data_IF_815846968857
#
_entry.id   IF_815846968857
#
_cell.length_a   1.000
_cell.length_b   1.000
_cell.length_c   1.000
_cell.angle_alpha   90.00
_cell.angle_beta   90.00
_cell.angle_gamma   90.00
#
_symmetry.space_group_name_H-M   'P 1'
#
loop_
_entity.id
_entity.type
_entity.pdbx_description
1 polymer ?
#
# COMPACT_ATOMS: atom_id res chain seq x y z
N UNK A 1 -38.00 -38.91 -5.98
CA UNK A 1 -36.60 -38.39 -6.71
C UNK A 1 -36.72 -37.80 -7.89
N UNK A 2 -36.44 -36.37 -7.82
CA UNK A 2 -35.33 -35.64 -8.62
C UNK A 2 -34.98 -34.57 -8.31
N UNK A 3 -33.76 -34.24 -7.99
CA UNK A 3 -33.10 -33.37 -7.53
C UNK A 3 -32.47 -32.49 -8.59
N UNK A 4 -33.08 -30.80 -8.61
CA UNK A 4 -32.40 -29.63 -10.30
C UNK A 4 -31.41 -29.24 -9.55
N UNK A 5 -30.22 -29.85 -9.89
CA UNK A 5 -28.71 -28.92 -10.04
C UNK A 5 -28.75 -27.39 -9.79
N UNK A 6 -27.99 -27.71 -8.81
CA UNK A 6 -26.65 -26.83 -8.21
C UNK A 6 -26.01 -26.18 -9.81
N UNK A 7 -26.65 -24.67 -10.36
CA UNK A 7 -25.65 -24.19 -11.11
C UNK A 7 -24.33 -23.93 -10.17
N UNK A 8 -23.31 -24.54 -10.97
CA UNK A 8 -21.72 -24.66 -10.78
C UNK A 8 -21.77 -23.10 -10.70
N UNK A 9 -21.50 -22.10 -9.56
CA UNK A 9 -20.81 -21.12 -9.25
C UNK A 9 -19.35 -21.73 -9.64
N UNK A 10 -18.93 -20.78 -10.97
CA UNK A 10 -17.20 -21.22 -10.74
C UNK A 10 -16.59 -20.43 -9.80
N UNK A 11 -16.58 -21.42 -9.06
CA UNK A 11 -15.40 -21.15 -7.84
C UNK A 11 -14.22 -20.43 -9.00
N UNK A 12 -14.37 -18.94 -8.53
CA UNK A 12 -13.12 -17.67 -9.51
C UNK A 12 -11.87 -18.36 -8.43
N UNK A 13 -11.06 -19.53 -9.60
CA UNK A 13 -10.08 -19.71 -8.83
C UNK A 13 -9.19 -18.98 -7.81
N UNK A 14 -8.54 -19.38 -6.69
CA UNK A 14 -8.13 -18.80 -5.42
C UNK A 14 -6.76 -17.69 -5.64
N UNK A 15 -7.57 -16.80 -6.50
CA UNK A 15 -6.00 -15.93 -6.85
C UNK A 15 -6.26 -14.65 -5.82
N UNK A 16 -5.34 -15.00 -4.70
CA UNK A 16 -5.15 -13.59 -3.79
C UNK A 16 -4.75 -12.38 -5.06
N UNK A 17 -5.42 -12.18 -5.29
CA UNK A 17 -4.83 -10.43 -6.03
C UNK A 17 -4.24 -9.73 -4.93
N UNK A 18 -3.44 -9.16 -5.53
CA UNK A 18 -2.80 -7.99 -4.96
C UNK A 18 -3.55 -6.95 -4.10
N UNK A 19 -3.05 -6.56 -2.94
CA UNK A 19 -3.60 -6.16 -2.13
C UNK A 19 -2.66 -5.19 -1.39
N UNK A 20 -3.04 -3.53 -2.10
CA UNK A 20 -2.33 -2.27 -1.55
C UNK A 20 -3.20 -1.33 -0.03
N UNK A 21 -2.28 -1.25 0.41
CA UNK A 21 -3.35 0.02 1.40
C UNK A 21 -1.77 1.22 1.55
N UNK A 22 -2.54 2.73 1.19
CA UNK A 22 -2.10 3.47 1.11
C UNK A 22 -2.11 4.30 2.37
N UNK A 23 -0.53 4.07 2.69
CA UNK A 23 -0.29 4.86 4.01
C UNK A 23 0.28 6.38 4.20
N UNK A 24 -0.03 6.88 4.77
CA UNK A 24 0.47 8.57 5.45
C UNK A 24 0.51 8.75 6.66
N UNK A 25 0.64 9.65 7.99
CA UNK A 25 1.06 9.99 8.92
C UNK A 25 -0.47 10.42 9.70
N UNK A 26 -1.34 9.88 8.75
CA UNK A 26 -3.45 10.42 9.29
C UNK A 26 -3.60 8.55 9.99
N UNK A 27 -4.54 8.87 11.06
CA UNK A 27 -4.98 7.98 11.29
C UNK A 27 -6.04 7.26 10.02
N UNK A 28 -6.61 7.74 9.14
CA UNK A 28 -7.26 7.38 8.11
C UNK A 28 -6.64 6.03 7.08
N UNK A 29 -5.42 6.61 7.55
CA UNK A 29 -4.28 5.19 7.06
C UNK A 29 -4.31 3.94 7.79
N UNK A 30 -4.66 3.94 9.24
CA UNK A 30 -4.63 3.34 10.22
C UNK A 30 -5.80 2.21 9.97
N UNK A 31 -6.85 3.11 10.10
CA UNK A 31 -8.44 2.60 9.71
C UNK A 31 -8.25 2.16 8.24
N UNK A 32 -7.86 2.30 7.20
CA UNK A 32 -7.88 1.52 6.12
C UNK A 32 -7.40 -0.02 6.25
N UNK A 33 -5.76 -0.24 6.54
CA UNK A 33 -5.29 -1.29 6.86
C UNK A 33 -6.13 -2.11 7.89
N UNK A 34 -6.71 -1.65 9.24
CA UNK A 34 -7.70 -2.46 9.59
C UNK A 34 -8.79 -2.79 9.04
N UNK A 35 -9.50 -2.03 8.09
CA UNK A 35 -10.87 -2.51 7.20
C UNK A 35 -10.35 -3.38 6.47
N UNK A 36 -9.11 -3.28 5.86
CA UNK A 36 -8.27 -4.52 4.82
C UNK A 36 -8.18 -6.00 5.47
N UNK A 37 -7.87 -5.57 6.77
CA UNK A 37 -7.31 -7.04 7.60
C UNK A 37 -8.87 -7.67 7.94
N UNK A 38 -9.27 -7.03 8.14
CA UNK A 38 -11.02 -7.40 8.97
C UNK A 38 -11.71 -8.15 7.57
N UNK A 39 -11.89 -7.52 6.12
CA UNK A 39 -12.51 -7.83 5.07
C UNK A 39 -12.11 -8.24 3.75
N UNK A 40 -10.72 -8.31 3.57
CA UNK A 40 -10.44 -8.59 2.65
C UNK A 40 -8.92 -9.20 2.47
N UNK A 41 -8.32 -9.08 3.49
CA UNK A 41 -7.01 -9.64 4.10
C UNK A 41 -7.25 -10.98 4.81
N UNK A 42 -6.64 -12.42 4.65
CA UNK A 42 -6.66 -13.69 5.63
C UNK A 42 -5.14 -13.57 6.36
N UNK A 43 -5.71 -14.50 7.26
CA UNK A 43 -4.03 -14.88 7.91
C UNK A 43 -2.54 -15.40 7.00
N UNK A 44 -1.77 -15.01 7.02
CA UNK A 44 -0.42 -15.32 6.22
C UNK A 44 -0.44 -14.91 4.97
N UNK A 45 -1.74 -14.04 4.47
CA UNK A 45 -1.54 -13.36 2.92
C UNK A 45 -0.91 -11.72 3.18
N UNK A 46 0.35 -11.59 1.83
CA UNK A 46 0.85 -10.55 1.66
C UNK A 46 -0.22 -9.07 1.36
N UNK A 47 0.31 -7.96 2.15
CA UNK A 47 -0.48 -6.52 1.70
C UNK A 47 1.08 -5.52 1.47
N UNK A 48 0.68 -4.79 0.20
CA UNK A 48 1.83 -4.09 0.09
C UNK A 48 1.37 -2.90 1.09
N UNK A 49 2.00 -1.97 1.68
CA UNK A 49 1.94 -0.74 2.19
C UNK A 49 2.65 0.12 1.50
N UNK A 50 2.08 1.09 0.68
CA UNK A 50 2.41 1.83 -0.16
C UNK A 50 2.58 3.42 0.02
N UNK A 51 3.59 4.09 0.43
CA UNK A 51 3.54 5.54 0.90
C UNK A 51 4.25 6.54 -0.32
N UNK A 52 3.66 7.49 -0.29
CA UNK A 52 4.26 8.29 -1.15
C UNK A 52 5.04 9.59 -0.23
N UNK A 53 6.49 9.56 -0.66
CA UNK A 53 6.82 10.70 -0.62
C UNK A 53 6.66 12.31 -1.12
N UNK A 54 6.10 12.69 -0.62
CA UNK A 54 5.69 14.12 -1.93
C UNK A 54 6.88 14.76 -1.38
N UNK A 55 7.16 15.29 -3.35
CA UNK A 55 8.55 16.25 -3.25
C UNK A 55 8.20 17.34 -3.20
N UNK A 56 8.87 18.49 -2.36
CA UNK A 56 8.26 19.83 -2.21
C UNK A 56 9.18 20.33 -3.45
N UNK A 57 8.29 21.05 -4.74
CA UNK A 57 9.19 21.35 -5.54
C UNK A 57 10.69 22.35 -5.00
N UNK A 58 12.04 21.59 -5.02
CA UNK A 58 12.80 22.02 -4.67
C UNK A 58 13.77 22.37 -5.98
N UNK A 59 13.69 22.97 -7.04
CA UNK A 59 15.25 23.44 -7.82
C UNK A 59 15.96 21.96 -8.85
N UNK A 60 15.79 20.42 -8.29
CA UNK A 60 16.23 19.55 -8.45
C UNK A 60 15.59 19.03 -9.74
N UNK A 61 15.89 19.76 -11.07
CA UNK A 61 15.91 18.68 -12.29
C UNK A 61 16.45 17.14 -12.09
N UNK A 62 15.58 16.30 -11.83
CA UNK A 62 15.34 14.96 -12.34
C UNK A 62 14.45 14.49 -13.01
N UNK A 63 15.56 14.11 -13.75
CA UNK A 63 14.59 13.43 -15.40
C UNK A 63 13.53 12.17 -14.80
N UNK A 64 12.37 12.83 -15.72
CA UNK A 64 10.98 11.95 -15.37
C UNK A 64 11.19 10.02 -14.85
N UNK A 65 10.53 10.34 -13.91
CA UNK A 65 10.07 8.73 -13.61
C UNK A 65 9.56 8.32 -12.12
N UNK A 66 8.20 8.36 -11.92
CA UNK A 66 8.27 7.42 -10.38
C UNK A 66 8.93 6.03 -10.24
N UNK A 67 10.09 6.92 -9.59
CA UNK A 67 10.81 5.61 -8.98
C UNK A 67 10.20 4.90 -7.51
N UNK A 68 9.80 3.62 -8.01
CA UNK A 68 9.08 2.73 -6.85
C UNK A 68 10.14 2.28 -6.09
N UNK A 69 10.44 2.19 -4.62
CA UNK A 69 11.57 1.95 -4.07
C UNK A 69 11.05 0.98 -3.32
N UNK A 70 11.09 -0.39 -3.60
CA UNK A 70 10.82 -1.66 -2.50
C UNK A 70 12.06 -1.62 -1.59
N UNK A 71 11.56 -1.63 -0.19
CA UNK A 71 11.85 -1.78 0.58
C UNK A 71 12.36 -2.86 1.37
N UNK A 72 13.50 -4.10 0.75
CA UNK A 72 14.00 -5.05 1.21
C UNK A 72 14.82 -4.98 2.54
N UNK A 73 14.56 -5.16 3.94
CA UNK A 73 15.45 -4.82 5.37
C UNK A 73 16.62 -5.92 4.98
N UNK A 74 16.83 -6.97 3.94
CA UNK A 74 18.04 -7.38 4.05
C UNK A 74 18.94 -7.39 2.36
N UNK A 75 19.03 -5.86 1.94
CA UNK A 75 19.64 -5.24 0.99
C UNK A 75 20.17 -4.21 1.18
N UNK A 76 21.34 -4.04 2.20
CA UNK A 76 21.97 -2.90 2.34
C UNK A 76 22.71 -2.19 1.26
N UNK A 77 22.97 -2.37 0.53
CA UNK A 77 23.32 -2.21 -0.98
C UNK A 77 22.48 -0.77 -1.70
N UNK A 78 21.56 0.22 -0.98
CA UNK A 78 20.99 0.95 -1.48
C UNK A 78 21.86 1.98 -1.91
N UNK A 79 21.69 3.37 -2.65
CA UNK A 79 21.80 4.41 -3.02
C UNK A 79 21.91 5.29 -2.07
N UNK A 80 22.85 6.20 -1.67
CA UNK A 80 22.50 7.09 -0.62
C UNK A 80 21.43 7.64 -0.20
N UNK A 81 20.37 8.11 -1.09
CA UNK A 81 19.24 8.71 -1.82
C UNK A 81 17.96 7.49 -1.00
N UNK A 82 18.51 6.72 -1.11
CA UNK A 82 17.87 5.46 -0.89
C UNK A 82 17.47 5.66 0.72
N UNK A 83 18.54 5.14 1.15
CA UNK A 83 18.93 4.99 2.84
C UNK A 83 18.18 6.55 3.73
N UNK A 84 18.23 7.47 2.75
CA UNK A 84 18.27 8.64 3.44
C UNK A 84 16.53 8.68 3.35
N UNK A 85 15.55 8.13 2.55
CA UNK A 85 14.16 7.80 2.43
C UNK A 85 13.79 6.85 3.44
N UNK A 86 14.30 5.71 3.35
CA UNK A 86 13.90 4.55 4.42
C UNK A 86 14.19 5.41 6.05
N UNK A 87 15.38 6.18 6.08
CA UNK A 87 15.71 6.67 7.40
C UNK A 87 14.29 7.55 7.45
N UNK A 88 13.83 8.52 7.11
CA UNK A 88 12.87 9.43 7.06
C UNK A 88 11.27 8.60 6.87
N UNK A 89 11.03 7.42 6.53
CA UNK A 89 9.59 6.61 6.37
C UNK A 89 9.34 5.65 7.64
N UNK A 90 11.10 4.94 8.31
CA UNK A 90 10.84 3.71 8.67
C UNK A 90 9.68 4.08 9.85
N UNK A 91 9.91 5.10 10.58
CA UNK A 91 8.34 5.09 12.39
C UNK A 91 7.26 5.12 11.60
N UNK A 92 7.00 5.32 10.26
CA UNK A 92 5.85 5.08 9.98
C UNK A 92 5.60 3.57 9.73
N UNK A 93 5.98 3.07 8.76
CA UNK A 93 6.29 1.75 8.70
C UNK A 93 6.46 0.56 9.51
N UNK A 94 6.95 1.03 10.81
CA UNK A 94 7.03 0.23 11.57
C UNK A 94 5.52 0.14 12.00
N UNK A 95 5.27 1.10 12.08
CA UNK A 95 3.63 1.22 13.19
C UNK A 95 2.86 0.24 12.68
N UNK A 96 2.78 0.45 11.09
CA UNK A 96 2.02 -0.55 9.99
C UNK A 96 2.60 -2.08 10.49
N UNK A 97 3.76 -2.17 10.38
CA UNK A 97 4.42 -3.65 10.96
C UNK A 97 3.89 -3.99 11.86
N UNK A 98 3.55 -3.38 13.12
CA UNK A 98 3.93 -3.37 14.29
C UNK A 98 2.26 -4.46 14.53
N UNK A 99 0.80 -3.91 13.46
CA UNK A 99 0.00 -4.32 13.24
C UNK A 99 -0.36 -5.56 12.18
N UNK A 100 0.40 -5.66 11.34
CA UNK A 100 0.80 -6.55 10.92
C UNK A 100 0.85 -7.75 10.97
N UNK A 101 2.62 -8.03 12.20
CA UNK A 101 2.68 -8.91 12.97
C UNK A 101 1.52 -9.86 13.78
N UNK A 102 1.10 -8.70 14.25
CA UNK A 102 0.16 -9.17 15.53
C UNK A 102 -1.08 -9.79 14.52
N UNK A 103 -1.56 -9.37 13.61
CA UNK A 103 -2.56 -9.91 12.69
C UNK A 103 -2.53 -11.34 11.70
N UNK A 104 -1.28 -11.48 12.30
CA UNK A 104 -0.39 -12.84 11.28
C UNK A 104 -0.65 -12.17 9.39
N UNK A 105 -0.24 -11.53 9.03
CA UNK A 105 -0.18 -10.43 7.95
C UNK A 105 1.33 -10.33 7.14
N UNK A 106 1.45 -10.57 6.29
CA UNK A 106 2.80 -10.06 5.85
C UNK A 106 2.67 -9.13 4.88
N UNK A 107 3.69 -8.21 5.27
CA UNK A 107 3.68 -6.43 4.83
C UNK A 107 4.77 -6.16 3.85
N UNK A 108 4.88 -6.09 2.91
CA UNK A 108 5.70 -5.47 1.73
C UNK A 108 5.92 -3.95 1.72
N UNK A 109 6.93 -2.95 2.18
CA UNK A 109 6.93 -1.92 2.06
C UNK A 109 7.46 -1.01 0.62
N UNK A 110 7.01 0.01 0.60
CA UNK A 110 6.71 0.94 -1.01
C UNK A 110 6.93 1.54 -0.79
N UNK A 111 8.20 2.28 -1.02
CA UNK A 111 8.40 4.37 -1.03
C UNK A 111 8.26 4.76 -2.41
N UNK A 112 7.02 5.60 -2.85
CA UNK A 112 7.12 6.39 -4.10
C UNK A 112 7.60 7.85 -4.05
N UNK A 113 8.14 8.16 -4.79
CA UNK A 113 8.32 9.67 -4.76
C UNK A 113 7.87 10.55 -6.11
N UNK A 114 6.87 11.36 -5.46
CA UNK A 114 6.50 12.22 -6.71
C UNK A 114 5.77 13.51 -5.93
N UNK A 115 5.44 14.38 -6.70
CA UNK A 115 4.87 15.47 -6.54
C UNK A 115 3.58 15.70 -6.42
N UNK A 116 2.67 14.71 -7.08
CA UNK A 116 1.17 14.21 -7.19
C UNK A 116 1.22 12.83 -6.69
N UNK A 117 0.20 12.97 -5.43
CA UNK A 117 0.57 11.62 -4.92
C UNK A 117 -0.51 10.61 -5.22
N UNK A 118 -1.64 11.40 -5.98
CA UNK A 118 -2.59 10.64 -7.21
C UNK A 118 -2.41 9.53 -8.16
N UNK A 119 -1.41 10.66 -8.75
CA UNK A 119 -0.84 10.23 -9.69
C UNK A 119 0.19 9.12 -9.58
N UNK A 120 0.74 8.97 -8.77
CA UNK A 120 2.06 8.49 -8.49
C UNK A 120 1.11 6.95 -7.92
N UNK A 121 0.52 7.15 -6.92
CA UNK A 121 -0.27 6.01 -6.55
C UNK A 121 -1.27 5.29 -7.85
N UNK A 122 -1.53 5.82 -8.31
CA UNK A 122 -2.48 4.93 -9.52
C UNK A 122 -1.25 4.69 -10.61
N UNK A 123 0.02 5.22 -11.14
CA UNK A 123 0.90 4.59 -12.19
C UNK A 123 1.18 3.32 -11.17
N UNK A 124 1.36 3.48 -9.92
CA UNK A 124 2.34 2.07 -9.10
C UNK A 124 0.96 0.97 -9.22
N UNK A 125 -0.26 1.16 -9.06
CA UNK A 125 -1.49 0.02 -8.93
C UNK A 125 -1.58 -0.38 -10.29
N UNK A 126 -1.33 0.29 -11.39
CA UNK A 126 -1.73 0.16 -13.30
C UNK A 126 -0.05 -0.75 -13.01
N UNK A 127 1.23 -0.30 -12.91
CA UNK A 127 2.29 -1.22 -12.88
C UNK A 127 2.30 -2.57 -12.46
N UNK A 128 2.06 -2.49 -10.95
CA UNK A 128 2.26 -3.23 -9.93
C UNK A 128 1.09 -4.45 -10.12
N UNK A 129 -0.48 -4.15 -10.90
CA UNK A 129 -1.39 -4.82 -11.30
C UNK A 129 -2.03 -5.36 -10.02
N UNK A 130 -2.02 -4.33 -9.18
CA UNK A 130 -2.88 -4.29 -7.61
C UNK A 130 -4.53 -4.43 -8.00
N UNK A 131 -4.59 -5.39 -7.59
CA UNK A 131 -6.42 -5.81 -7.47
C UNK A 131 -7.14 -5.07 -6.99
N UNK A 132 -6.43 -4.68 -5.59
CA UNK A 132 -7.72 -3.80 -4.49
C UNK A 132 -6.48 -2.90 -3.92
N UNK A 133 -6.58 -1.50 -4.29
CA UNK A 133 -6.04 -0.90 -3.22
C UNK A 133 -7.29 -0.12 -1.98
N UNK A 134 -6.76 -0.32 -1.11
CA UNK A 134 -7.45 0.39 0.27
C UNK A 134 -6.87 1.48 0.85
N UNK A 135 -7.44 2.91 0.93
CA UNK A 135 -6.87 4.31 0.87
C UNK A 135 -7.65 4.68 2.41
N UNK A 136 -7.27 5.89 3.65
CA UNK A 136 -8.20 6.08 4.31
C UNK A 136 -8.92 7.55 3.92
N UNK A 137 -10.14 8.08 4.67
CA UNK A 137 -10.60 8.90 4.33
C UNK A 137 -9.86 9.75 5.09
N UNK A 138 -9.82 11.26 5.26
CA UNK A 138 -9.37 12.29 5.35
C UNK A 138 -10.52 12.62 6.65
N UNK A 139 -10.08 12.72 7.84
CA UNK A 139 -11.09 13.04 8.98
C UNK A 139 -11.17 14.61 9.25
N UNK A 140 -11.04 15.08 8.50
CA UNK A 140 -11.73 16.92 8.55
C UNK A 140 -13.07 16.83 7.85
N UNK A 141 -13.64 17.45 9.20
CA UNK A 141 -15.34 17.96 8.89
C UNK A 141 -15.10 18.36 7.00
N UNK A 142 -15.55 17.49 5.97
CA UNK A 142 -15.83 17.75 4.82
C UNK A 142 -16.68 18.70 4.51
N UNK A 143 -17.15 19.84 5.03
CA UNK A 143 -18.17 21.07 4.18
C UNK A 143 -17.89 22.35 5.64
N UNK A 144 -17.01 23.11 5.59
CA UNK A 144 -17.35 24.41 6.05
C UNK A 144 -16.93 25.37 4.30
N UNK A 145 -17.44 25.68 4.05
CA UNK A 145 -17.46 26.80 2.69
C UNK A 145 -16.63 28.02 3.04
#
# INVERSE_FOLDING_TARGET
MWQTNKRNELKKGSGNGLIAVAIDKDKGSQAALKWAAENILSKGQSVVLLHVVQRQNTNAASVGGSHAIICDANNPAGSPHRQHLEKQTKDLFLTFHCFCTRKDIQCLDVILEDSDIAKALTEYVSYAAIENLVMGSPNKHGFMR
#
